data_IF_375670416740
#
_entry.id   IF_375670416740
#
_cell.length_a   1.000
_cell.length_b   1.000
_cell.length_c   1.000
_cell.angle_alpha   90.00
_cell.angle_beta   90.00
_cell.angle_gamma   90.00
#
_symmetry.space_group_name_H-M   'P 1'
#
loop_
_entity.id
_entity.type
_entity.pdbx_description
1 polymer ?
#
# COMPACT_ATOMS: atom_id res chain seq x y z
N UNK A 1 -7.16 -10.17 6.77
CA UNK A 1 -6.32 -9.29 7.13
C UNK A 1 -4.71 -9.28 7.45
N UNK A 2 -3.90 -10.19 7.28
CA UNK A 2 -2.92 -10.21 7.92
C UNK A 2 -1.90 -10.59 6.31
N UNK A 3 -2.56 -11.15 5.20
CA UNK A 3 -2.14 -11.23 4.12
C UNK A 3 -1.57 -9.44 3.82
N UNK A 4 -3.01 -8.87 3.61
CA UNK A 4 -2.88 -7.43 3.18
C UNK A 4 -1.89 -6.52 3.74
N UNK A 5 -2.19 -6.66 5.59
CA UNK A 5 -0.79 -6.54 5.89
C UNK A 5 0.77 -6.20 5.65
N UNK A 6 0.86 -7.62 5.37
CA UNK A 6 2.10 -7.84 4.65
C UNK A 6 2.15 -7.63 3.59
N UNK A 7 0.84 -7.07 2.23
CA UNK A 7 1.46 -7.10 1.08
C UNK A 7 1.32 -4.87 1.36
N UNK A 8 1.34 -4.33 1.97
CA UNK A 8 1.62 -2.97 2.73
C UNK A 8 3.01 -2.76 3.31
N UNK A 9 3.47 -4.33 3.65
CA UNK A 9 4.78 -3.88 4.07
C UNK A 9 5.71 -3.99 3.11
N UNK A 10 5.81 -5.02 2.47
CA UNK A 10 6.47 -5.29 1.06
C UNK A 10 6.02 -3.87 -0.08
N UNK A 11 5.19 -3.29 -0.03
CA UNK A 11 5.20 -1.96 -0.62
C UNK A 11 6.23 -0.90 -0.39
N UNK A 12 6.39 -0.83 1.16
CA UNK A 12 7.23 -0.18 1.90
C UNK A 12 8.34 -0.71 1.59
N UNK A 13 8.84 -1.85 1.77
CA UNK A 13 9.81 -2.46 1.63
C UNK A 13 10.73 -2.01 0.38
N UNK A 14 10.12 -2.15 -0.53
CA UNK A 14 10.50 -1.92 -2.29
C UNK A 14 10.43 -0.70 -2.82
N UNK A 15 10.20 0.00 -1.83
CA UNK A 15 10.16 1.38 -2.27
C UNK A 15 11.83 2.08 -2.15
N UNK A 16 11.79 2.62 -3.32
CA UNK A 16 13.30 3.58 -3.02
C UNK A 16 13.27 4.55 -2.08
N UNK A 17 14.42 4.64 -1.06
CA UNK A 17 14.33 5.80 -0.11
C UNK A 17 13.02 5.45 1.22
N UNK A 18 13.09 4.50 1.26
CA UNK A 18 12.83 4.28 2.72
C UNK A 18 13.15 3.07 3.41
N UNK A 19 13.59 3.59 4.64
CA UNK A 19 14.12 2.50 6.05
C UNK A 19 13.60 2.31 6.76
N UNK A 20 14.14 1.29 7.72
CA UNK A 20 13.76 1.03 9.37
C UNK A 20 12.09 0.96 9.40
N UNK A 21 11.06 0.17 8.57
CA UNK A 21 10.09 0.34 8.98
C UNK A 21 9.59 -0.80 10.07
N UNK A 22 8.48 0.05 10.73
CA UNK A 22 8.04 -0.62 11.90
C UNK A 22 7.05 -0.44 12.22
N UNK A 23 6.03 -1.69 12.69
CA UNK A 23 4.76 -2.41 12.22
C UNK A 23 3.92 -2.19 14.08
N UNK A 24 3.09 -1.93 13.80
CA UNK A 24 2.30 -1.96 15.13
C UNK A 24 0.65 -1.91 15.24
N UNK A 25 -0.18 -3.16 15.82
CA UNK A 25 -1.53 -3.23 15.56
C UNK A 25 -1.80 -2.89 16.82
N UNK A 26 -3.15 -1.91 16.63
CA UNK A 26 -3.70 -1.83 18.59
C UNK A 26 -4.79 -1.27 18.06
N UNK A 27 -6.26 -2.38 18.67
CA UNK A 27 -7.52 -2.21 18.76
C UNK A 27 -7.66 -2.95 16.95
N UNK A 28 -8.76 -2.36 16.17
CA UNK A 28 -8.93 -2.38 15.15
C UNK A 28 -7.78 -1.16 13.56
N UNK A 29 -6.84 -0.84 14.08
CA UNK A 29 -6.13 0.25 13.34
C UNK A 29 -4.38 -1.04 13.67
N UNK A 30 -4.07 -0.52 12.05
CA UNK A 30 -2.75 -1.06 11.79
C UNK A 30 -1.83 0.73 11.76
N UNK A 31 -0.76 0.75 12.55
CA UNK A 31 0.37 1.57 12.28
C UNK A 31 1.45 1.15 11.51
N UNK A 32 2.19 2.08 11.14
CA UNK A 32 3.63 2.26 10.52
C UNK A 32 4.30 2.98 10.65
N UNK A 33 5.66 2.80 10.88
CA UNK A 33 6.52 3.86 11.09
C UNK A 33 7.75 3.49 10.31
N UNK A 34 8.43 4.83 9.51
CA UNK A 34 9.08 4.62 8.37
C UNK A 34 10.57 5.86 8.39
N UNK A 35 11.78 5.91 8.09
CA UNK A 35 12.60 6.85 7.48
C UNK A 35 12.29 7.07 6.40
N UNK A 36 11.91 7.91 5.61
CA UNK A 36 12.17 8.25 4.41
C UNK A 36 13.53 9.02 3.93
N UNK A 37 13.79 9.12 2.65
CA UNK A 37 15.20 10.10 2.08
C UNK A 37 14.82 11.51 1.43
N UNK A 38 13.58 11.57 1.02
CA UNK A 38 12.83 12.96 0.57
C UNK A 38 11.74 13.11 0.84
N UNK A 39 11.09 14.11 0.41
CA UNK A 39 9.75 14.03 0.64
C UNK A 39 9.39 13.52 -1.38
N UNK A 40 10.12 13.97 -2.12
CA UNK A 40 9.20 12.92 -3.24
C UNK A 40 8.81 11.35 -3.02
N UNK A 41 9.52 11.18 -2.20
CA UNK A 41 9.73 9.35 -2.10
C UNK A 41 7.79 9.62 -1.56
N UNK A 42 7.73 10.03 -0.85
CA UNK A 42 6.25 10.86 0.24
C UNK A 42 5.33 11.02 -1.20
N UNK A 43 5.71 11.44 -2.16
CA UNK A 43 4.38 11.87 -3.30
C UNK A 43 4.46 10.43 -4.01
N UNK A 44 5.55 9.95 -4.18
CA UNK A 44 5.89 8.11 -4.93
C UNK A 44 4.65 7.93 -4.23
N UNK A 45 4.77 7.74 -3.05
CA UNK A 45 3.91 6.70 -2.06
C UNK A 45 2.52 7.10 -2.11
N UNK A 46 2.40 7.87 -2.06
CA UNK A 46 0.61 8.44 -2.51
C UNK A 46 0.23 7.95 -3.89
N UNK A 47 0.89 7.42 -4.61
CA UNK A 47 0.26 6.89 -5.57
C UNK A 47 0.11 5.94 -5.81
N UNK A 48 0.70 4.94 -4.82
CA UNK A 48 0.80 3.43 -4.69
C UNK A 48 -0.39 3.40 -3.61
N UNK A 49 -0.96 4.07 -2.59
CA UNK A 49 -1.69 3.70 -1.63
C UNK A 49 -3.04 4.06 -1.37
N UNK A 50 -4.03 3.51 -0.66
CA UNK A 50 -5.53 3.95 -0.44
C UNK A 50 -5.32 4.98 -0.01
N UNK A 51 -6.81 5.63 -0.26
CA UNK A 51 -6.95 7.73 -0.38
C UNK A 51 -6.88 7.80 0.97
N UNK A 52 -7.45 6.97 1.74
CA UNK A 52 -8.10 7.37 3.20
C UNK A 52 -6.71 6.51 4.58
N UNK A 53 -5.60 6.82 3.88
CA UNK A 53 -4.09 6.88 4.80
C UNK A 53 -3.99 7.92 5.75
N UNK A 54 -3.94 8.13 7.02
CA UNK A 54 -3.20 9.13 7.94
C UNK A 54 -1.67 9.92 7.78
N UNK A 55 -1.45 10.57 7.30
CA UNK A 55 0.19 10.51 7.14
C UNK A 55 0.54 11.96 8.23
N UNK A 56 1.41 11.60 9.61
CA UNK A 56 1.90 12.16 9.73
C UNK A 56 3.64 12.41 9.87
N UNK A 57 4.15 13.54 9.54
CA UNK A 57 5.69 13.52 9.41
C UNK A 57 5.82 14.20 10.96
N UNK A 58 7.05 13.54 11.85
CA UNK A 58 7.65 13.99 13.15
C UNK A 58 8.66 14.47 12.78
N UNK A 59 8.55 15.95 13.15
CA UNK A 59 9.59 16.80 13.08
C UNK A 59 10.60 16.76 12.22
N UNK A 60 12.02 17.20 12.55
CA UNK A 60 13.01 17.47 11.58
C UNK A 60 14.22 16.05 10.98
N UNK A 61 13.12 14.91 11.67
CA UNK A 61 13.63 13.84 11.75
C UNK A 61 12.52 13.44 10.03
N UNK A 62 13.26 12.49 9.10
CA UNK A 62 12.36 12.51 7.73
C UNK A 62 11.87 11.12 8.21
N UNK A 63 10.72 10.90 9.41
CA UNK A 63 10.32 10.03 9.84
C UNK A 63 8.80 10.37 9.66
N UNK A 64 8.55 9.14 8.88
CA UNK A 64 6.78 8.86 8.57
C UNK A 64 5.98 7.76 9.60
N UNK A 65 4.93 8.43 9.59
CA UNK A 65 4.23 7.60 10.56
C UNK A 65 2.82 7.42 9.89
N UNK A 66 2.08 6.24 9.64
CA UNK A 66 1.07 5.92 9.22
C UNK A 66 -0.06 5.02 9.65
N UNK A 67 -0.86 5.32 9.75
CA UNK A 67 -2.51 4.78 10.16
C UNK A 67 -3.61 4.09 9.40
N UNK A 68 -3.84 2.83 9.58
CA UNK A 68 -5.37 2.42 8.38
C UNK A 68 -6.45 1.96 9.61
N UNK A 69 -7.18 1.90 9.47
CA UNK A 69 -7.96 1.06 9.92
C UNK A 69 -8.28 -0.20 9.59
N UNK A 70 -8.13 -1.34 9.93
CA UNK A 70 -8.07 -2.65 9.21
C UNK A 70 -8.98 -2.56 8.25
N UNK A 71 -10.46 -2.57 8.40
CA UNK A 71 -11.30 -2.12 7.50
C UNK A 71 -11.38 -1.56 6.02
N UNK A 72 -10.76 -0.50 6.08
CA UNK A 72 -10.35 0.19 5.14
C UNK A 72 -8.94 -0.11 4.58
N UNK A 73 -8.09 -1.13 5.00
CA UNK A 73 -6.99 -1.36 4.30
C UNK A 73 -7.66 -3.28 4.21
N UNK A 74 -8.23 -4.00 4.49
CA UNK A 74 -9.09 -4.71 3.89
C UNK A 74 -9.34 -4.73 2.20
N UNK A 75 -10.67 -3.89 2.54
CA UNK A 75 -11.10 -3.40 1.58
C UNK A 75 -10.52 -2.75 0.17
N UNK A 76 -9.25 -2.11 0.39
CA UNK A 76 -8.61 -1.61 -0.40
C UNK A 76 -7.75 -2.62 -1.30
N UNK A 77 -7.59 -3.82 -0.82
CA UNK A 77 -6.84 -4.70 -1.44
C UNK A 77 -7.79 -5.82 -1.98
N UNK A 78 -8.85 -5.83 -1.49
CA UNK A 78 -10.23 -6.82 -2.02
C UNK A 78 -10.23 -6.10 -3.55
N UNK A 79 -10.48 -4.73 -3.08
CA UNK A 79 -10.66 -3.94 -4.42
C UNK A 79 -9.65 -3.90 -5.30
N UNK A 80 -8.03 -4.16 -5.32
CA UNK A 80 -7.30 -4.70 -6.40
C UNK A 80 -7.10 -5.86 -6.65
N UNK A 81 -7.36 -6.67 -6.09
CA UNK A 81 -7.75 -8.11 -6.43
C UNK A 81 -8.65 -8.20 -7.35
N UNK A 82 -9.83 -7.50 -7.22
CA UNK A 82 -10.90 -7.69 -8.38
C UNK A 82 -10.45 -6.96 -8.97
N UNK A 83 -9.75 -5.94 -9.65
CA UNK A 83 -9.30 -4.92 -10.59
C UNK A 83 -8.44 -6.13 -11.20
N UNK A 84 -6.88 -6.19 -10.48
CA UNK A 84 -6.40 -7.22 -11.10
C UNK A 84 -7.11 -8.40 -11.94
N UNK A 85 -7.77 -9.49 -11.10
CA UNK A 85 -8.88 -9.72 -12.04
C UNK A 85 -9.60 -10.07 -12.93
N UNK A 86 -10.17 -8.67 -12.81
CA UNK A 86 -10.92 -8.28 -14.19
C UNK A 86 -9.95 -7.92 -15.39
N UNK A 87 -8.85 -7.37 -15.14
CA UNK A 87 -7.58 -6.85 -16.13
C UNK A 87 -6.94 -8.43 -17.07
N UNK A 88 -7.14 -9.34 -15.53
CA UNK A 88 -6.46 -11.27 -16.14
C UNK A 88 -7.62 -11.76 -17.27
N UNK A 89 -9.34 -11.39 -17.09
CA UNK A 89 -10.02 -11.51 -17.98
C UNK A 89 -9.98 -10.78 -18.98
N UNK A 90 -9.99 -9.69 -19.03
CA UNK A 90 -9.84 -9.12 -20.29
C UNK A 90 -8.79 -9.30 -21.29
N UNK A 91 -7.53 -9.72 -20.48
CA UNK A 91 -5.91 -9.98 -21.31
C UNK A 91 -6.57 -11.66 -21.71
N UNK A 92 -7.24 -12.31 -21.37
CA UNK A 92 -7.39 -14.29 -21.37
C UNK A 92 -8.38 -13.59 -22.59
N UNK A 93 -9.42 -12.90 -22.73
CA UNK A 93 -10.42 -13.27 -23.43
C UNK A 93 -9.89 -12.84 -24.79
N UNK A 94 -9.16 -11.50 -24.75
CA UNK A 94 -8.89 -10.94 -25.85
C UNK A 94 -7.63 -12.13 -26.66
N UNK A 95 -6.81 -12.81 -26.19
CA UNK A 95 -5.36 -13.80 -26.59
C UNK A 95 -6.24 -15.23 -26.81
N UNK A 96 -7.53 -15.53 -26.03
CA UNK A 96 -8.26 -16.78 -26.21
C UNK A 96 -9.60 -16.31 -27.50
N UNK A 97 -9.63 -15.44 -27.62
CA UNK A 97 -11.27 -15.21 -28.45
C UNK A 97 -11.00 -14.65 -29.93
N UNK A 98 -9.76 -14.00 -29.62
CA UNK A 98 -9.49 -13.18 -30.90
C UNK A 98 -8.22 -13.93 -31.52
N UNK A 99 -8.86 -15.44 -31.36
CA UNK A 99 -8.23 -16.28 -33.01
C UNK A 99 -9.25 -16.32 -33.89
N UNK A 100 -8.54 -15.14 -34.77
CA UNK A 100 -8.93 -14.95 -36.26
C UNK A 100 -8.67 -14.49 -37.07
#
# INVERSE_FOLDING_TARGET
MQEHINELVEILSNTEGITYITQRIVKTQVHFSFIFESYKVLDDLKQKMPEDWFLFIVGSHNICYLSYKQSDLERYFERLQLVKAAFFIDDFINIFCNKH
#
